data_IF_037277532343
#
_entry.id   IF_037277532343
#
_cell.length_a   1.000
_cell.length_b   1.000
_cell.length_c   1.000
_cell.angle_alpha   90.00
_cell.angle_beta   90.00
_cell.angle_gamma   90.00
#
_symmetry.space_group_name_H-M   'P 1'
#
loop_
_entity.id
_entity.type
_entity.pdbx_description
1 polymer ?
#
# COMPACT_ATOMS: atom_id res chain seq x y z
N UNK A 1 -3.42 43.72 16.08
CA UNK A 1 -3.93 42.24 16.21
C UNK A 1 -2.74 41.19 16.24
N UNK A 2 -2.03 41.68 17.49
CA UNK A 2 -0.71 41.36 17.92
C UNK A 2 -1.20 40.38 19.58
N UNK A 3 -2.29 41.09 20.20
CA UNK A 3 -2.61 41.50 21.58
C UNK A 3 -3.87 39.95 21.62
N UNK A 4 -4.34 39.65 21.09
CA UNK A 4 -5.22 38.43 20.60
C UNK A 4 -4.24 36.34 20.80
N UNK A 5 -3.40 36.82 20.04
CA UNK A 5 -2.45 35.81 20.04
C UNK A 5 -2.03 35.60 21.80
N UNK A 6 -1.59 36.00 22.29
CA UNK A 6 -1.04 35.92 23.63
C UNK A 6 -2.09 35.56 24.89
N UNK A 7 -3.31 35.38 24.51
CA UNK A 7 -4.57 35.00 25.88
C UNK A 7 -5.17 33.80 25.46
N UNK A 8 -4.86 33.10 24.14
CA UNK A 8 -5.39 31.75 23.83
C UNK A 8 -4.26 31.05 24.92
N UNK A 9 -2.69 31.28 24.39
CA UNK A 9 -2.00 30.59 25.28
C UNK A 9 -1.95 29.94 27.16
N UNK A 10 -3.05 30.47 27.86
CA UNK A 10 -3.39 30.50 28.84
C UNK A 10 -4.56 29.30 29.65
N UNK A 11 -4.90 28.67 28.57
CA UNK A 11 -6.35 27.91 29.30
C UNK A 11 -5.58 26.12 29.46
N UNK A 12 -5.58 26.32 30.81
CA UNK A 12 -5.69 25.22 31.68
C UNK A 12 -6.32 24.00 31.50
N UNK A 13 -6.61 23.00 30.99
CA UNK A 13 -6.98 21.55 30.82
C UNK A 13 -7.29 21.28 32.11
N UNK A 14 -8.69 21.29 32.70
CA UNK A 14 -8.22 20.53 34.01
C UNK A 14 -7.41 20.87 34.95
N UNK A 15 -6.82 22.12 34.72
CA UNK A 15 -5.61 22.41 35.45
C UNK A 15 -4.43 22.44 34.76
N UNK A 16 -3.90 21.85 33.80
CA UNK A 16 -2.99 21.34 33.24
C UNK A 16 -2.90 22.02 32.06
N UNK A 17 -1.61 22.02 31.78
CA UNK A 17 -0.80 22.56 29.94
C UNK A 17 -1.77 21.79 28.98
N UNK A 18 -2.26 22.59 28.27
CA UNK A 18 -2.59 21.38 27.07
C UNK A 18 -1.87 20.84 26.19
N UNK A 19 -0.53 21.22 26.32
CA UNK A 19 0.45 20.28 25.19
C UNK A 19 1.17 19.23 26.29
N UNK A 20 0.59 18.86 27.93
CA UNK A 20 0.76 17.71 28.68
C UNK A 20 -0.40 16.97 28.44
N UNK A 21 -1.83 17.43 28.23
CA UNK A 21 -2.74 16.64 27.92
C UNK A 21 -3.26 16.29 26.72
N UNK A 22 -2.40 17.09 25.63
CA UNK A 22 -2.10 16.77 24.07
C UNK A 22 -0.92 15.16 24.27
N UNK A 23 0.05 15.42 24.66
CA UNK A 23 1.01 14.29 25.12
C UNK A 23 0.63 13.45 25.86
N UNK A 24 -0.36 13.36 26.97
CA UNK A 24 -0.67 12.42 27.26
C UNK A 24 -2.01 11.40 26.44
N UNK A 25 -2.89 11.98 25.65
CA UNK A 25 -3.57 11.31 24.91
C UNK A 25 -3.15 10.52 23.92
N UNK A 26 -1.82 11.28 23.31
CA UNK A 26 -1.37 10.78 22.00
C UNK A 26 -0.69 8.86 22.73
N UNK A 27 0.17 9.64 23.97
CA UNK A 27 0.98 8.14 24.43
C UNK A 27 0.24 7.07 24.97
N UNK A 28 -0.96 7.38 25.54
CA UNK A 28 -2.14 6.30 26.04
C UNK A 28 -2.55 5.25 24.55
N UNK A 29 -3.12 6.90 23.27
CA UNK A 29 -3.71 5.92 22.10
C UNK A 29 -2.42 5.05 21.37
N UNK A 30 -1.19 5.68 21.96
CA UNK A 30 0.45 4.28 21.50
C UNK A 30 0.00 3.46 21.86
N UNK A 31 0.15 3.35 23.07
CA UNK A 31 0.53 2.69 24.00
C UNK A 31 -1.03 1.40 24.07
N UNK A 32 -2.00 1.76 23.92
CA UNK A 32 -3.03 0.86 23.43
C UNK A 32 -3.46 0.38 21.94
N UNK A 33 -2.46 0.59 20.83
CA UNK A 33 -2.38 0.33 19.73
C UNK A 33 -0.98 -0.65 19.95
N UNK A 34 -0.14 -0.75 20.55
CA UNK A 34 0.84 -1.42 20.42
C UNK A 34 0.87 -3.02 21.20
N UNK A 35 -0.45 -2.76 22.16
CA UNK A 35 -1.19 -3.71 23.00
C UNK A 35 -1.57 -4.87 21.78
N UNK A 36 -2.30 -4.25 20.78
CA UNK A 36 -2.41 -5.42 19.49
C UNK A 36 -4.17 -5.61 20.31
N UNK A 37 -4.68 -4.91 21.53
CA UNK A 37 -5.80 -5.45 22.12
C UNK A 37 -6.93 -4.38 21.20
N UNK A 38 -6.61 -3.57 20.67
CA UNK A 38 -7.82 -2.98 20.13
C UNK A 38 -7.44 -2.50 18.93
N UNK A 39 -8.61 -2.57 18.14
CA UNK A 39 -8.50 -1.84 16.71
C UNK A 39 -7.77 -0.63 16.36
N UNK A 40 -6.53 -0.63 15.74
CA UNK A 40 -6.10 0.95 15.75
C UNK A 40 -6.62 2.17 14.95
N UNK A 41 -7.76 1.99 13.90
CA UNK A 41 -8.34 2.90 13.88
C UNK A 41 -9.23 3.33 14.80
N UNK A 42 -10.17 2.33 15.46
CA UNK A 42 -11.15 2.33 16.26
C UNK A 42 -9.91 3.42 17.79
N UNK A 43 -8.96 3.04 18.16
CA UNK A 43 -8.15 4.21 18.86
C UNK A 43 -7.72 5.54 18.43
N UNK A 44 -6.91 5.44 16.73
CA UNK A 44 -6.98 6.78 16.12
C UNK A 44 -7.93 7.55 15.81
N UNK A 45 -9.14 7.00 16.15
CA UNK A 45 -10.52 8.11 15.78
C UNK A 45 -11.17 8.46 17.78
N UNK A 46 -10.81 8.08 18.51
CA UNK A 46 -11.14 8.01 20.28
C UNK A 46 -10.09 8.63 20.34
N UNK A 47 -8.71 8.84 19.94
CA UNK A 47 -7.82 9.74 20.41
C UNK A 47 -8.22 11.29 19.80
N UNK A 48 -8.67 10.95 18.67
CA UNK A 48 -9.16 12.40 17.55
C UNK A 48 -10.34 13.32 18.72
N UNK A 49 -11.01 12.22 19.43
CA UNK A 49 -12.10 12.81 19.49
C UNK A 49 -12.03 13.19 20.82
N UNK A 50 -10.59 12.67 21.57
CA UNK A 50 -10.49 13.40 23.00
C UNK A 50 -9.57 14.59 22.85
N UNK A 51 -9.02 14.90 22.08
CA UNK A 51 -8.05 16.10 21.45
C UNK A 51 -9.60 17.11 21.43
N UNK A 52 -10.97 16.80 20.66
CA UNK A 52 -11.74 17.99 20.70
C UNK A 52 -12.50 18.11 21.50
N UNK A 53 -12.90 16.71 22.17
CA UNK A 53 -13.66 17.17 23.60
C UNK A 53 -12.71 18.01 25.08
N UNK A 54 -11.29 17.73 24.89
CA UNK A 54 -10.87 18.42 25.67
C UNK A 54 -10.27 19.78 25.63
N UNK A 55 -11.07 20.45 24.36
CA UNK A 55 -10.62 21.65 24.11
C UNK A 55 -9.23 21.93 23.36
N UNK A 56 -8.54 21.17 23.02
CA UNK A 56 -7.44 21.11 22.73
C UNK A 56 -7.13 21.88 21.14
N UNK A 57 -8.51 21.14 20.37
CA UNK A 57 -8.55 20.90 19.31
C UNK A 57 -10.02 21.41 19.11
N UNK A 58 -10.50 22.55 18.25
CA UNK A 58 -11.49 22.48 17.38
C UNK A 58 -12.15 22.14 16.38
N UNK A 59 -13.42 21.67 16.36
CA UNK A 59 -13.59 20.82 15.20
C UNK A 59 -13.48 21.68 13.83
N UNK A 60 -12.86 22.86 13.65
CA UNK A 60 -12.59 23.10 12.69
C UNK A 60 -10.79 23.21 12.64
N UNK A 61 -10.79 23.53 13.35
CA UNK A 61 -8.94 23.10 13.19
C UNK A 61 -8.80 21.66 12.85
N UNK A 62 -9.25 20.43 13.68
CA UNK A 62 -9.37 19.50 13.59
C UNK A 62 -9.58 18.76 11.74
N UNK A 63 -10.26 19.31 11.31
CA UNK A 63 -11.00 18.62 9.97
C UNK A 63 -9.77 20.00 9.21
N UNK A 64 -9.14 21.17 9.43
CA UNK A 64 -7.75 21.66 8.54
C UNK A 64 -6.62 20.53 9.08
N UNK A 65 -6.74 19.61 10.15
CA UNK A 65 -5.08 19.24 10.08
C UNK A 65 -5.53 17.64 9.02
N UNK A 66 -6.41 17.58 8.90
CA UNK A 66 -6.71 15.82 7.87
C UNK A 66 -5.77 16.86 6.48
N UNK A 67 -4.68 15.87 6.29
CA UNK A 67 -4.41 15.66 5.04
C UNK A 67 -5.09 15.17 3.71
N UNK A 68 -6.15 15.72 3.41
CA UNK A 68 -6.75 15.32 2.25
C UNK A 68 -6.26 14.18 1.15
N UNK A 69 -4.51 15.26 0.75
CA UNK A 69 -4.03 14.64 -0.58
C UNK A 69 -3.32 13.06 -0.53
N UNK A 70 -3.11 13.06 0.94
CA UNK A 70 -2.80 11.77 1.23
C UNK A 70 -3.91 10.59 1.34
N UNK A 71 -5.49 11.08 1.76
CA UNK A 71 -6.31 10.17 1.91
C UNK A 71 -6.65 9.92 0.22
N UNK A 72 -6.26 10.99 -0.46
CA UNK A 72 -7.01 10.98 -2.21
C UNK A 72 -6.01 9.69 -2.58
N UNK A 73 -5.00 9.64 -2.42
CA UNK A 73 -3.95 9.39 -2.62
C UNK A 73 -4.50 7.49 -2.26
N UNK A 74 -4.27 6.86 -1.36
CA UNK A 74 -4.54 6.24 -0.81
C UNK A 74 -5.71 5.43 -1.21
N UNK A 75 -7.19 6.23 -1.32
CA UNK A 75 -8.21 5.54 -1.76
C UNK A 75 -8.29 5.52 -3.21
N UNK A 76 -7.57 6.33 -4.05
CA UNK A 76 -7.18 6.54 -5.45
C UNK A 76 -6.24 4.98 -6.01
N UNK A 77 -5.21 4.69 -5.38
CA UNK A 77 -4.60 3.77 -5.60
C UNK A 77 -5.63 2.72 -4.84
N UNK A 78 -5.94 2.26 -4.18
CA UNK A 78 -6.38 1.26 -3.77
C UNK A 78 -7.70 0.81 -4.58
N UNK A 79 -8.58 1.92 -5.33
CA UNK A 79 -9.49 1.26 -6.42
C UNK A 79 -8.73 1.24 -7.75
N UNK A 80 -8.09 1.44 -8.02
CA UNK A 80 -7.12 1.54 -9.38
C UNK A 80 -6.36 -0.32 -9.17
N UNK A 81 -5.83 -0.09 -8.30
CA UNK A 81 -5.21 -1.97 -7.99
C UNK A 81 -6.42 -2.84 -7.82
N UNK A 82 -7.16 -2.68 -7.01
CA UNK A 82 -8.33 -3.35 -7.03
C UNK A 82 -9.55 -3.82 -8.06
N UNK A 83 -9.31 -3.00 -9.02
CA UNK A 83 -9.70 -3.00 -10.51
C UNK A 83 -8.50 -3.43 -11.14
N UNK A 84 -7.37 -3.53 -11.17
CA UNK A 84 -6.45 -4.45 -12.13
C UNK A 84 -6.65 -5.33 -11.16
N UNK A 85 -6.10 -6.06 -10.44
CA UNK A 85 -6.35 -7.34 -9.97
C UNK A 85 -7.73 -8.08 -10.24
N UNK A 86 -8.65 -7.64 -10.56
CA UNK A 86 -9.61 -8.37 -11.54
C UNK A 86 -9.35 -8.66 -12.76
N UNK A 87 -8.10 -8.38 -13.02
CA UNK A 87 -7.62 -8.63 -15.11
C UNK A 87 -6.71 -10.41 -14.92
N UNK A 88 -6.16 -10.30 -13.35
CA UNK A 88 -5.02 -11.62 -13.19
C UNK A 88 -4.30 -11.36 -13.55
N UNK A 89 -3.49 -9.71 -13.62
CA UNK A 89 -2.45 -9.86 -13.78
C UNK A 89 -1.14 -10.14 -13.06
N UNK A 90 -1.68 -10.33 -11.57
CA UNK A 90 -0.75 -10.10 -10.69
C UNK A 90 -0.10 -11.67 -10.64
N UNK A 91 -1.14 -12.77 -10.75
CA UNK A 91 -1.01 -14.03 -11.01
C UNK A 91 -0.42 -14.37 -12.71
N UNK A 92 -0.68 -13.99 -13.51
CA UNK A 92 -0.10 -13.80 -14.81
C UNK A 92 1.63 -13.81 -14.32
N UNK A 93 2.07 -12.47 -14.33
CA UNK A 93 2.96 -11.90 -13.93
C UNK A 93 4.30 -13.29 -13.04
N UNK A 94 3.54 -13.96 -12.03
CA UNK A 94 4.36 -14.81 -10.76
C UNK A 94 4.64 -15.90 -11.88
N UNK A 95 3.54 -16.39 -12.37
CA UNK A 95 3.37 -17.69 -13.46
C UNK A 95 4.66 -17.39 -14.17
N UNK A 96 4.19 -16.63 -15.03
CA UNK A 96 5.44 -16.15 -16.07
C UNK A 96 6.75 -15.95 -15.33
N UNK A 97 6.97 -15.62 -14.21
CA UNK A 97 8.67 -15.38 -13.58
C UNK A 97 9.08 -16.39 -13.26
N UNK A 98 8.03 -17.82 -12.59
CA UNK A 98 8.37 -19.26 -12.31
C UNK A 98 8.67 -19.46 -13.68
N UNK A 99 8.27 -19.77 -14.80
CA UNK A 99 8.64 -20.41 -15.72
C UNK A 99 10.00 -19.43 -16.44
N UNK A 100 10.04 -18.28 -16.33
CA UNK A 100 11.72 -17.53 -16.55
C UNK A 100 12.56 -18.66 -16.13
N UNK A 101 12.22 -18.47 -14.74
CA UNK A 101 13.46 -19.42 -13.98
C UNK A 101 13.33 -21.05 -14.44
N UNK A 102 12.86 -21.47 -15.09
CA UNK A 102 12.43 -23.09 -15.32
C UNK A 102 11.97 -23.90 -13.99
N UNK A 103 11.40 -23.40 -13.36
CA UNK A 103 10.82 -23.50 -12.26
C UNK A 103 11.61 -23.84 -11.04
N UNK A 104 12.75 -24.17 -10.78
CA UNK A 104 14.42 -23.93 -10.12
C UNK A 104 13.81 -23.48 -8.73
N UNK A 105 14.26 -24.23 -7.57
CA UNK A 105 13.22 -23.27 -6.47
C UNK A 105 14.03 -22.08 -6.10
N UNK A 106 15.69 -22.35 -6.20
CA UNK A 106 16.17 -21.39 -6.10
C UNK A 106 15.79 -19.79 -6.87
N UNK A 107 16.35 -20.17 -8.03
CA UNK A 107 15.19 -19.23 -9.28
C UNK A 107 13.85 -18.59 -8.53
N UNK A 108 13.19 -19.25 -8.61
CA UNK A 108 11.80 -18.94 -7.82
C UNK A 108 11.42 -17.79 -6.58
N UNK A 109 12.39 -18.44 -5.44
CA UNK A 109 12.60 -17.81 -4.09
C UNK A 109 13.07 -16.27 -4.93
N UNK A 110 14.60 -16.31 -5.64
CA UNK A 110 14.42 -14.58 -5.98
C UNK A 110 13.46 -14.05 -7.26
N UNK A 111 13.11 -14.59 -8.35
CA UNK A 111 12.19 -14.20 -8.63
C UNK A 111 10.60 -13.29 -8.28
N UNK A 112 10.42 -14.36 -7.57
CA UNK A 112 8.80 -13.89 -6.37
C UNK A 112 9.51 -12.77 -5.68
N UNK A 113 10.58 -13.08 -5.20
CA UNK A 113 10.23 -11.65 -4.25
C UNK A 113 10.57 -10.41 -5.05
N UNK A 114 11.43 -10.80 -5.97
CA UNK A 114 11.81 -9.82 -6.90
C UNK A 114 10.02 -8.36 -7.53
N UNK A 115 9.52 -10.16 -7.97
CA UNK A 115 7.78 -9.57 -8.83
C UNK A 115 7.21 -8.89 -7.42
N UNK A 116 7.33 -9.15 -6.29
CA UNK A 116 6.84 -8.64 -4.89
C UNK A 116 7.28 -7.64 -4.69
N UNK A 117 8.65 -7.52 -4.43
CA UNK A 117 9.03 -5.86 -4.26
C UNK A 117 8.38 -4.95 -5.45
N UNK A 118 8.64 -5.01 -6.87
CA UNK A 118 8.57 -4.98 -7.61
C UNK A 118 6.83 -4.01 -7.71
N UNK A 119 5.68 -4.75 -7.19
CA UNK A 119 4.17 -4.59 -6.83
C UNK A 119 3.98 -3.82 -5.68
N UNK A 120 4.93 -4.01 -4.79
CA UNK A 120 4.54 -2.86 -3.48
C UNK A 120 5.18 -1.38 -3.57
N UNK A 121 6.51 -1.75 -4.42
CA UNK A 121 6.49 -0.39 -4.86
C UNK A 121 5.30 0.68 -5.09
N UNK A 122 4.21 0.24 -5.67
CA UNK A 122 3.14 0.53 -6.50
C UNK A 122 1.94 0.33 -5.66
N UNK A 123 1.88 -0.65 -5.00
CA UNK A 123 0.91 -1.50 -4.07
C UNK A 123 1.29 -1.12 -2.63
N UNK A 124 0.68 -1.19 -1.76
CA UNK A 124 0.44 -1.16 -0.45
C UNK A 124 1.04 -2.70 -0.10
N UNK A 125 2.22 -2.80 1.00
CA UNK A 125 2.82 -4.21 1.19
C UNK A 125 1.96 -5.42 1.73
N UNK A 126 0.59 -4.95 2.49
CA UNK A 126 -0.01 -5.89 3.16
C UNK A 126 -0.99 -6.55 1.59
N UNK A 127 -1.06 -5.52 0.54
CA UNK A 127 -2.09 -6.21 -0.06
C UNK A 127 -1.51 -6.91 -1.18
N UNK A 128 -0.21 -6.75 -1.48
CA UNK A 128 0.69 -7.09 -2.39
C UNK A 128 1.06 -8.62 -2.57
N UNK A 129 1.22 -9.06 -0.51
CA UNK A 129 1.57 -10.02 -0.40
C UNK A 129 0.09 -10.98 -0.60
N UNK A 130 -1.04 -10.57 -0.08
CA UNK A 130 -1.93 -10.97 -0.20
C UNK A 130 -2.39 -11.63 -1.72
N UNK A 131 -1.91 -10.83 -2.70
CA UNK A 131 -2.20 -10.92 -4.12
C UNK A 131 -1.06 -12.29 -4.50
N UNK A 132 0.28 -12.23 -4.06
CA UNK A 132 1.16 -12.91 -4.72
C UNK A 132 1.15 -14.65 -4.00
N UNK A 133 1.05 -14.69 -2.83
CA UNK A 133 0.85 -15.56 -1.71
C UNK A 133 0.06 -16.80 -2.58
N UNK A 134 -1.07 -16.75 -2.97
CA UNK A 134 -1.68 -17.85 -3.09
C UNK A 134 -1.17 -18.32 -4.41
N UNK A 135 -0.39 -17.38 -5.09
CA UNK A 135 0.44 -18.40 -6.79
C UNK A 135 1.25 -18.80 -5.89
N UNK A 136 2.29 -18.72 -5.04
CA UNK A 136 3.17 -19.29 -4.59
C UNK A 136 2.68 -20.49 -3.51
N UNK A 137 1.47 -20.80 -3.20
CA UNK A 137 1.18 -21.78 -2.69
C UNK A 137 1.02 -22.57 -3.87
N UNK A 138 0.34 -22.01 -4.44
CA UNK A 138 0.00 -23.04 -5.89
C UNK A 138 1.19 -23.47 -6.80
N UNK A 139 2.17 -22.68 -6.73
CA UNK A 139 3.49 -23.13 -7.24
C UNK A 139 4.25 -24.18 -6.29
N UNK A 140 4.30 -23.95 -5.23
CA UNK A 140 4.86 -24.73 -4.09
C UNK A 140 4.86 -26.09 -4.13
N UNK A 141 3.08 -26.33 -4.00
CA UNK A 141 2.53 -27.36 -3.62
C UNK A 141 2.88 -28.15 -5.32
N UNK A 142 2.64 -27.78 -6.42
CA UNK A 142 3.07 -28.60 -7.49
C UNK A 142 4.67 -28.81 -7.76
N UNK A 143 5.32 -28.26 -6.68
CA UNK A 143 6.76 -28.12 -6.75
C UNK A 143 6.98 -29.31 -5.83
N UNK A 144 6.22 -29.65 -4.58
CA UNK A 144 6.14 -30.67 -3.25
C UNK A 144 7.17 -29.77 -2.56
N UNK A 145 7.45 -28.36 -2.75
CA UNK A 145 8.44 -27.61 -1.98
C UNK A 145 7.48 -26.81 -0.19
N UNK A 146 8.24 -26.35 0.78
CA UNK A 146 7.42 -25.82 2.02
C UNK A 146 7.27 -24.37 1.41
N UNK A 147 6.04 -23.84 1.37
CA UNK A 147 6.02 -22.32 0.58
C UNK A 147 6.34 -21.35 2.26
N UNK A 148 6.45 -22.10 3.06
CA UNK A 148 6.94 -20.98 4.40
C UNK A 148 7.95 -20.15 4.08
N UNK A 149 9.82 -20.51 3.56
CA UNK A 149 10.62 -19.57 3.31
C UNK A 149 10.34 -18.58 2.07
N UNK A 150 9.41 -19.16 0.91
CA UNK A 150 9.04 -17.59 -0.03
C UNK A 150 8.15 -17.02 0.52
N UNK A 151 7.16 -17.83 1.05
CA UNK A 151 6.13 -16.86 1.74
C UNK A 151 6.68 -15.38 2.83
N UNK A 152 7.87 -15.71 3.41
CA UNK A 152 8.85 -15.05 4.67
C UNK A 152 9.43 -14.06 3.59
N UNK A 153 10.32 -14.43 2.62
CA UNK A 153 11.06 -13.77 1.95
C UNK A 153 10.10 -12.99 1.13
N UNK A 154 8.84 -13.03 0.55
CA UNK A 154 7.49 -12.09 -0.13
C UNK A 154 7.50 -10.95 0.98
N UNK A 155 7.23 -11.24 2.17
CA UNK A 155 6.72 -10.37 3.31
C UNK A 155 7.78 -9.21 3.51
N UNK A 156 8.55 -9.82 3.67
CA UNK A 156 10.46 -9.11 3.64
C UNK A 156 10.39 -7.88 2.48
N UNK A 157 10.18 -8.75 0.86
CA UNK A 157 10.58 -8.14 0.19
C UNK A 157 9.42 -6.93 -0.43
N UNK A 158 7.84 -7.10 0.09
CA UNK A 158 7.21 -6.27 -0.02
C UNK A 158 7.23 -5.16 0.59
N UNK A 159 7.74 -5.44 2.19
CA UNK A 159 7.78 -3.74 3.04
C UNK A 159 9.39 -3.21 2.18
N UNK A 160 10.32 -3.80 1.80
CA UNK A 160 11.54 -3.12 0.95
C UNK A 160 11.14 -2.39 -0.04
N UNK A 161 10.16 -3.26 -1.00
CA UNK A 161 9.86 -2.75 -1.87
C UNK A 161 8.90 -1.57 -1.81
N UNK A 162 7.84 -2.00 -1.02
CA UNK A 162 7.44 -0.59 -0.87
C UNK A 162 7.73 1.19 -0.22
N UNK A 163 8.95 0.33 0.63
CA UNK A 163 9.46 1.91 0.76
C UNK A 163 10.71 2.49 -0.71
N UNK A 164 10.66 1.73 -1.62
CA UNK A 164 11.20 2.37 -2.87
C UNK A 164 10.48 3.82 -3.16
N UNK A 165 8.60 3.61 -3.27
CA UNK A 165 8.38 5.25 -3.61
C UNK A 165 7.24 5.51 -2.65
N UNK A 166 6.42 6.87 -2.85
CA UNK A 166 6.11 7.85 -2.00
C UNK A 166 5.32 6.69 -2.05
N UNK A 167 4.05 5.93 -2.92
CA UNK A 167 2.42 5.44 -2.58
C UNK A 167 2.80 4.01 -2.18
N UNK A 168 4.08 3.33 -2.56
CA UNK A 168 4.21 1.88 -1.68
C UNK A 168 4.00 1.72 -0.39
N UNK A 169 3.90 2.32 0.92
CA UNK A 169 3.92 2.58 1.96
C UNK A 169 3.23 3.69 2.96
N UNK A 170 2.54 3.35 3.20
CA UNK A 170 1.77 4.26 3.97
C UNK A 170 2.18 5.28 4.97
N UNK A 171 3.70 5.11 5.51
CA UNK A 171 4.59 5.57 6.19
C UNK A 171 4.97 6.61 5.10
N UNK A 172 5.22 6.29 3.72
CA UNK A 172 6.18 7.30 3.37
C UNK A 172 5.17 8.70 2.72
N UNK A 173 4.02 7.82 2.53
CA UNK A 173 3.13 9.01 1.90
C UNK A 173 2.88 10.02 3.26
N UNK A 174 2.59 10.08 4.00
CA UNK A 174 2.70 10.56 5.72
C UNK A 174 4.13 11.20 6.08
N UNK A 175 4.88 10.92 5.75
CA UNK A 175 6.46 11.51 5.60
C UNK A 175 6.42 12.38 4.74
N UNK A 176 6.25 12.01 3.48
CA UNK A 176 6.39 12.65 2.21
C UNK A 176 5.64 14.12 1.96
N UNK A 177 4.08 13.43 2.53
CA UNK A 177 3.44 14.77 2.74
C UNK A 177 3.67 16.17 3.88
N UNK A 178 4.19 15.55 5.21
CA UNK A 178 4.53 16.18 6.30
C UNK A 178 5.95 17.39 5.81
N UNK A 179 6.63 16.87 4.79
CA UNK A 179 8.13 17.45 4.74
C UNK A 179 7.88 17.57 3.53
N UNK A 180 7.07 18.10 2.39
CA UNK A 180 6.63 18.26 0.99
C UNK A 180 8.05 17.81 0.15
N UNK A 181 8.02 16.05 0.12
CA UNK A 181 8.72 15.49 -0.89
C UNK A 181 7.76 15.19 -1.54
N UNK A 182 8.41 14.69 -3.10
CA UNK A 182 7.44 14.65 -3.98
C UNK A 182 8.18 12.84 -4.14
N UNK A 183 7.07 12.59 -5.44
CA UNK A 183 7.15 10.77 -6.33
C UNK A 183 8.77 10.63 -6.00
N UNK A 184 9.31 11.82 -6.98
CA UNK A 184 10.76 11.69 -7.58
C UNK A 184 11.47 12.01 -6.74
N UNK A 185 11.29 12.20 -5.31
CA UNK A 185 12.41 12.54 -4.24
C UNK A 185 12.51 10.89 -3.27
N UNK A 186 11.23 10.50 -3.51
CA UNK A 186 11.44 8.74 -3.10
C UNK A 186 12.14 8.33 -4.24
N UNK A 187 11.89 8.01 -5.08
CA UNK A 187 12.14 7.27 -6.10
C UNK A 187 13.64 7.12 -6.61
N UNK A 188 14.06 8.53 -6.56
CA UNK A 188 15.96 8.72 -7.24
C UNK A 188 16.38 8.71 -5.82
N UNK A 189 16.15 8.56 -4.15
CA UNK A 189 16.93 8.54 -2.98
C UNK A 189 16.73 7.35 -2.50
N UNK A 190 15.71 6.42 -2.55
CA UNK A 190 15.34 4.87 -2.17
C UNK A 190 15.62 4.05 -2.38
N UNK A 191 15.37 4.61 -3.99
CA UNK A 191 15.47 3.05 -4.67
C UNK A 191 16.64 2.84 -4.72
N UNK A 192 17.71 3.10 -5.08
CA UNK A 192 19.13 2.71 -4.99
C UNK A 192 19.77 2.06 -3.55
N UNK A 193 19.15 2.59 -2.53
CA UNK A 193 19.08 2.18 -0.86
C UNK A 193 18.14 0.54 -1.42
N UNK A 194 17.29 0.27 -1.66
CA UNK A 194 16.02 -0.68 -1.66
C UNK A 194 16.53 -1.63 -2.67
N UNK A 195 17.09 -1.39 -3.46
CA UNK A 195 18.00 -2.41 -4.53
C UNK A 195 19.24 -2.85 -4.12
N UNK A 196 19.73 -2.10 -3.71
CA UNK A 196 21.01 -3.00 -2.77
C UNK A 196 19.67 -3.98 -1.38
N UNK A 197 19.44 -3.22 -0.47
CA UNK A 197 18.80 -3.84 0.30
C UNK A 197 18.02 -5.24 -0.08
N UNK A 198 17.15 -5.43 -1.01
CA UNK A 198 16.94 -6.55 -2.13
C UNK A 198 17.90 -7.60 -1.99
N UNK A 199 19.06 -6.65 -2.77
CA UNK A 199 20.15 -8.22 -3.12
C UNK A 199 20.83 -9.13 -2.03
N UNK A 200 21.16 -7.99 -0.92
CA UNK A 200 21.53 -8.44 0.44
C UNK A 200 20.19 -9.69 0.78
N UNK A 201 19.27 -9.00 1.09
CA UNK A 201 17.81 -9.64 1.55
C UNK A 201 18.16 -11.45 0.92
N UNK A 202 17.81 -11.20 -0.62
CA UNK A 202 17.32 -12.31 -1.05
C UNK A 202 19.09 -13.25 -1.00
N UNK A 203 20.13 -12.79 -0.64
CA UNK A 203 21.64 -13.52 -0.99
C UNK A 203 21.67 -14.07 0.28
N UNK A 204 20.96 -13.84 1.30
CA UNK A 204 20.96 -13.96 2.94
C UNK A 204 20.04 -15.56 2.49
N UNK A 205 18.85 -15.09 2.18
CA UNK A 205 18.19 -16.06 1.95
C UNK A 205 18.30 -17.13 1.18
N UNK A 206 19.01 -16.93 -0.03
CA UNK A 206 19.44 -17.94 -1.00
C UNK A 206 20.74 -18.73 -0.55
N UNK A 207 21.17 -18.30 0.50
CA UNK A 207 22.74 -18.61 1.33
C UNK A 207 22.15 -20.01 2.31
N UNK A 208 20.90 -19.63 3.15
CA UNK A 208 20.67 -19.85 4.45
C UNK A 208 19.60 -20.98 4.38
N UNK A 209 18.76 -21.41 2.79
CA UNK A 209 17.65 -21.66 2.65
C UNK A 209 17.53 -21.89 1.31
N UNK A 210 17.91 -21.35 0.18
CA UNK A 210 17.57 -21.47 -1.02
C UNK A 210 18.67 -22.70 -1.72
N UNK A 211 19.35 -22.96 -0.73
CA UNK A 211 20.60 -24.43 -1.19
C UNK A 211 19.92 -25.77 -1.05
N UNK A 212 19.44 -25.15 -0.31
CA UNK A 212 18.90 -26.88 -0.05
C UNK A 212 17.10 -27.18 -0.30
N UNK A 213 16.96 -25.92 -1.05
CA UNK A 213 15.73 -26.19 -2.07
C UNK A 213 15.72 -27.38 -2.84
N UNK A 214 15.44 -28.29 -3.11
CA UNK A 214 15.57 -29.28 -4.45
C UNK A 214 13.75 -29.50 -5.09
N UNK A 215 13.81 -30.08 -5.80
CA UNK A 215 12.63 -30.52 -6.73
C UNK A 215 12.89 -31.35 -8.29
N UNK A 216 11.97 -32.14 -7.81
CA UNK A 216 12.09 -32.83 -9.22
C UNK A 216 11.80 -32.40 -10.56
N UNK A 217 12.89 -32.76 -11.39
CA UNK A 217 12.62 -32.42 -13.06
C UNK A 217 10.79 -32.67 -13.29
N UNK A 218 10.56 -33.94 -12.87
CA UNK A 218 9.20 -34.39 -12.94
C UNK A 218 8.13 -32.88 -12.79
N UNK A 219 8.12 -32.92 -11.19
CA UNK A 219 7.87 -31.61 -10.63
C UNK A 219 7.65 -30.58 -10.96
N UNK A 220 8.95 -29.82 -11.55
CA UNK A 220 9.00 -28.51 -12.47
C UNK A 220 8.36 -28.65 -13.95
N UNK A 221 8.28 -29.76 -14.22
CA UNK A 221 7.48 -29.79 -15.44
C UNK A 221 5.96 -29.59 -15.28
N UNK A 222 5.41 -30.04 -14.62
CA UNK A 222 4.27 -30.07 -13.94
C UNK A 222 4.05 -28.38 -13.58
N UNK A 223 4.89 -27.47 -13.59
CA UNK A 223 4.86 -25.71 -12.99
C UNK A 223 5.02 -25.62 -14.86
N UNK A 224 5.99 -26.19 -15.15
CA UNK A 224 6.29 -25.52 -16.84
C UNK A 224 5.02 -25.87 -17.61
N UNK A 225 3.94 -26.55 -17.43
CA UNK A 225 3.19 -27.01 -18.12
C UNK A 225 1.16 -25.83 -17.84
N UNK A 226 1.67 -25.18 -16.98
CA UNK A 226 0.60 -24.02 -16.31
C UNK A 226 0.24 -22.90 -17.13
N UNK A 227 -0.13 -22.25 -17.79
CA UNK A 227 -0.34 -21.60 -18.71
C UNK A 227 -1.02 -20.56 -17.81
N UNK A 228 0.14 -19.81 -18.09
CA UNK A 228 0.34 -18.01 -17.74
C UNK A 228 -1.52 -17.12 -17.67
N UNK A 229 -1.72 -17.14 -19.23
CA UNK A 229 -2.32 -16.99 -19.85
C UNK A 229 -3.63 -16.94 -19.52
N UNK A 230 -4.26 -18.41 -19.09
CA UNK A 230 -5.24 -18.75 -18.44
C UNK A 230 -5.67 -17.77 -16.89
N UNK A 231 -4.86 -17.22 -16.45
CA UNK A 231 -4.68 -16.68 -15.07
C UNK A 231 -5.13 -15.14 -15.72
N UNK A 232 -5.41 -14.56 -17.23
CA UNK A 232 -6.00 -13.57 -17.62
C UNK A 232 -7.31 -13.17 -17.77
N UNK A 233 -8.41 -13.13 -16.62
CA UNK A 233 -9.70 -13.20 -16.60
C UNK A 233 -10.31 -12.09 -17.76
N UNK A 234 -10.18 -11.35 -18.29
CA UNK A 234 -10.23 -10.06 -18.69
C UNK A 234 -9.02 -9.31 -19.85
N UNK A 235 -8.64 -9.11 -20.99
CA UNK A 235 -7.71 -9.08 -21.82
C UNK A 235 -7.93 -7.37 -21.64
N UNK A 236 -9.12 -6.80 -21.86
CA UNK A 236 -9.70 -5.53 -22.55
C UNK A 236 -9.34 -5.08 -20.89
N UNK A 237 -9.86 -5.18 -19.78
CA UNK A 237 -9.77 -4.87 -18.26
C UNK A 237 -7.94 -4.43 -17.75
N UNK A 238 -7.16 -5.80 -18.52
CA UNK A 238 -5.68 -5.73 -18.21
C UNK A 238 -4.66 -4.61 -19.16
N UNK A 239 -5.15 -4.29 -20.46
CA UNK A 239 -5.02 -3.35 -21.28
C UNK A 239 -5.40 -2.12 -20.09
N UNK A 240 -6.86 -1.75 -20.44
CA UNK A 240 -6.99 -0.62 -19.41
C UNK A 240 -6.30 -0.16 -18.18
N UNK A 241 -6.23 -1.00 -17.22
CA UNK A 241 -5.84 -1.38 -15.90
C UNK A 241 -3.99 -0.66 -16.11
N UNK A 242 -3.33 -1.45 -17.40
CA UNK A 242 -1.83 -0.86 -17.16
C UNK A 242 -1.93 0.17 -17.90
N UNK A 243 -2.36 0.87 -18.85
CA UNK A 243 -2.38 2.17 -19.33
C UNK A 243 -2.43 3.36 -18.26
N UNK A 244 -4.15 3.20 -17.48
CA UNK A 244 -4.26 4.02 -16.47
C UNK A 244 -3.34 4.27 -15.74
N UNK A 245 -2.94 2.78 -15.18
CA UNK A 245 -1.63 2.91 -14.13
C UNK A 245 -0.43 3.54 -14.66
N UNK A 246 0.19 3.11 -15.78
CA UNK A 246 1.33 3.89 -16.54
C UNK A 246 0.97 5.42 -16.37
N UNK A 247 -0.62 6.52 -17.21
CA UNK A 247 -0.62 7.45 -17.19
C UNK A 247 -0.49 8.08 -15.54
N UNK A 248 -1.14 7.66 -14.30
CA UNK A 248 -0.79 8.20 -13.58
C UNK A 248 0.65 8.11 -13.02
N UNK A 249 1.52 6.92 -12.68
CA UNK A 249 2.69 7.33 -12.60
C UNK A 249 3.33 8.21 -13.42
N UNK A 250 2.70 8.20 -14.82
CA UNK A 250 3.83 9.15 -14.82
C UNK A 250 3.24 10.57 -14.99
N UNK A 251 2.04 11.36 -14.58
CA UNK A 251 1.11 12.11 -13.57
C UNK A 251 2.24 12.14 -12.33
N UNK A 252 2.62 11.47 -11.40
CA UNK A 252 3.36 11.44 -10.28
C UNK A 252 4.91 11.86 -10.82
N UNK A 253 5.00 11.29 -11.80
CA UNK A 253 6.71 11.77 -12.11
C UNK A 253 6.92 13.32 -12.43
N UNK A 254 5.83 13.87 -13.06
CA UNK A 254 5.58 15.07 -13.68
C UNK A 254 4.69 16.10 -12.74
N UNK A 255 4.23 15.79 -11.67
CA UNK A 255 3.40 16.33 -10.26
C UNK A 255 3.80 17.88 -10.52
N UNK A 256 4.64 17.81 -10.15
CA UNK A 256 5.75 19.43 -9.59
C UNK A 256 5.59 20.05 -11.02
N UNK A 257 5.32 19.48 -12.15
CA UNK A 257 5.35 20.52 -13.80
C UNK A 257 3.84 20.61 -13.61
N UNK A 258 3.12 19.76 -13.34
CA UNK A 258 1.48 20.22 -13.74
C UNK A 258 0.82 20.70 -12.20
N UNK A 259 1.88 21.18 -11.68
CA UNK A 259 1.15 21.31 -10.22
C UNK A 259 -0.01 21.24 -9.96
N UNK A 260 -0.20 19.81 -9.77
CA UNK A 260 -1.24 18.75 -9.61
C UNK A 260 -0.70 18.32 -7.98
N UNK A 261 -1.60 18.22 -7.26
CA UNK A 261 -1.73 16.74 -6.09
C UNK A 261 -1.66 15.69 -6.20
N UNK A 262 -0.44 14.37 -5.47
CA UNK A 262 -0.60 13.66 -6.28
C UNK A 262 -2.18 12.75 -5.92
N UNK A 263 -2.93 13.13 -4.85
CA UNK A 263 -4.53 12.78 -4.11
C UNK A 263 -5.08 12.89 -5.89
N UNK A 264 -5.04 14.14 -6.18
CA UNK A 264 -5.86 14.58 -6.80
C UNK A 264 -5.33 13.69 -8.49
N UNK A 265 -4.40 13.48 -8.74
CA UNK A 265 -3.85 12.35 -9.75
C UNK A 265 -4.42 10.57 -9.69
N UNK A 266 -4.55 10.55 -8.35
CA UNK A 266 -4.77 9.03 -8.19
C UNK A 266 -6.05 9.11 -7.97
N UNK A 267 -6.98 10.09 -7.49
CA UNK A 267 -8.44 9.78 -7.57
C UNK A 267 -9.11 10.01 -9.17
N UNK A 268 -8.64 11.04 -9.75
CA UNK A 268 -8.45 10.88 -11.71
C UNK A 268 -8.64 9.58 -12.13
N UNK A 269 -7.29 9.41 -12.01
CA UNK A 269 -6.80 8.09 -12.53
C UNK A 269 -7.90 6.92 -12.19
N UNK A 270 -8.19 6.73 -10.75
CA UNK A 270 -9.40 5.68 -10.33
C UNK A 270 -10.51 5.98 -11.01
N UNK A 271 -11.18 7.07 -11.00
CA UNK A 271 -12.40 7.94 -11.72
C UNK A 271 -12.62 7.57 -13.34
N UNK A 272 -11.46 8.08 -13.77
CA UNK A 272 -10.94 7.05 -15.41
C UNK A 272 -11.09 5.68 -15.58
N UNK A 273 -10.64 4.46 -14.61
CA UNK A 273 -10.53 3.64 -14.76
C UNK A 273 -11.76 2.65 -14.03
N UNK A 274 -12.61 3.46 -13.06
CA UNK A 274 -13.74 3.22 -12.59
C UNK A 274 -15.24 3.02 -14.16
N UNK A 275 -14.50 4.53 -14.53
CA UNK A 275 -15.64 4.31 -16.02
C UNK A 275 -15.14 3.66 -17.02
N UNK A 276 -14.03 3.39 -17.55
CA UNK A 276 -13.70 1.92 -17.78
C UNK A 276 -13.89 0.81 -17.59
N UNK A 277 -14.05 0.50 -16.88
CA UNK A 277 -14.33 -0.74 -16.62
C UNK A 277 -15.66 -1.42 -16.04
N UNK A 278 -16.72 0.00 -16.24
CA UNK A 278 -18.02 0.06 -15.99
C UNK A 278 -18.50 0.22 -17.37
N UNK A 279 -17.98 0.72 -18.29
CA UNK A 279 -18.64 1.18 -19.64
C UNK A 279 -19.09 0.06 -20.23
N UNK A 280 -19.15 -1.20 -20.11
CA UNK A 280 -19.70 -2.39 -20.60
C UNK A 280 -20.89 -3.08 -19.78
N UNK A 281 -21.89 -3.71 -19.62
CA UNK A 281 -22.85 -4.00 -18.84
C UNK A 281 -24.06 -3.50 -18.96
N UNK A 282 -25.57 -4.14 -18.41
CA UNK A 282 -26.43 -3.17 -17.94
C UNK A 282 -26.63 -2.39 -16.35
N UNK A 283 -27.31 -1.92 -16.25
CA UNK A 283 -27.34 -0.49 -14.82
C UNK A 283 -26.95 -1.29 -13.75
N UNK A 284 -27.49 -2.68 -13.39
CA UNK A 284 -26.97 -3.38 -12.05
C UNK A 284 -26.05 -3.85 -12.13
N UNK A 285 -25.31 -4.17 -13.27
CA UNK A 285 -23.74 -4.70 -13.18
C UNK A 285 -22.86 -3.91 -13.09
N UNK A 286 -23.36 -2.26 -13.80
CA UNK A 286 -22.26 -1.33 -13.55
C UNK A 286 -22.45 -1.22 -12.15
N UNK A 287 -23.38 -0.86 -11.62
CA UNK A 287 -23.35 -0.23 -9.71
C UNK A 287 -22.83 -1.73 -9.38
N UNK A 288 -22.62 -2.85 -9.14
CA UNK A 288 -22.25 -3.65 -8.63
C UNK A 288 -20.78 -3.43 -8.93
N UNK A 289 -20.17 -3.43 -9.85
CA UNK A 289 -19.09 -3.13 -10.55
C UNK A 289 -18.02 -1.95 -9.78
N UNK A 290 -19.01 -0.95 -9.45
CA UNK A 290 -18.38 0.38 -8.64
C UNK A 290 -18.74 -0.20 -7.30
N UNK A 291 -19.77 -0.45 -6.82
CA UNK A 291 -19.58 -0.97 -5.09
C UNK A 291 -18.52 -1.96 -5.12
N UNK A 292 -17.97 -3.56 -5.49
CA UNK A 292 -17.45 -4.09 -5.27
C UNK A 292 -15.81 -3.23 -5.21
N UNK A 293 -15.48 -2.16 -6.60
CA UNK A 293 -14.26 -1.50 -6.31
C UNK A 293 -13.89 -0.47 -5.45
N UNK A 294 -15.17 0.30 -4.90
CA UNK A 294 -15.05 0.93 -3.76
C UNK A 294 -15.20 0.46 -2.18
N UNK A 295 -15.04 -1.41 -2.34
CA UNK A 295 -15.69 -1.78 -1.14
C UNK A 295 -14.20 -2.47 -0.70
N UNK A 296 -13.25 -2.69 -1.99
CA UNK A 296 -11.84 -3.29 -1.93
C UNK A 296 -11.16 -2.12 -0.87
N UNK A 297 -11.82 -0.45 -0.59
CA UNK A 297 -10.29 -0.04 -0.09
C UNK A 297 -9.96 -0.17 1.51
N UNK A 298 -9.26 -0.18 1.69
CA UNK A 298 -9.15 -0.07 3.31
C UNK A 298 -9.66 0.77 3.99
N UNK A 299 -10.99 0.97 4.06
CA UNK A 299 -11.55 1.84 5.33
C UNK A 299 -10.91 1.79 6.82
N UNK A 300 -10.52 1.06 6.85
CA UNK A 300 -9.66 0.72 8.49
C UNK A 300 -8.56 2.05 8.39
N UNK A 301 -7.32 1.25 7.25
CA UNK A 301 -6.79 2.41 6.94
C UNK A 301 -6.73 3.67 7.02
N UNK A 302 -7.90 3.60 6.50
CA UNK A 302 -8.06 5.49 5.92
C UNK A 302 -8.67 6.08 7.01
N UNK A 303 -9.84 5.45 8.07
CA UNK A 303 -10.15 5.86 9.45
C UNK A 303 -8.84 6.06 10.26
N UNK A 304 -8.12 5.12 10.49
CA UNK A 304 -6.89 5.21 11.50
C UNK A 304 -5.77 6.50 10.84
N UNK A 305 -5.97 6.78 9.76
CA UNK A 305 -4.99 8.27 9.04
C UNK A 305 -5.46 9.55 9.45
N UNK A 306 -6.84 9.58 9.45
CA UNK A 306 -7.77 10.66 9.84
C UNK A 306 -7.81 10.79 11.13
N UNK A 307 -7.64 9.72 12.07
CA UNK A 307 -7.70 9.85 13.10
C UNK A 307 -6.12 10.52 13.88
N UNK A 308 -5.39 9.85 13.28
CA UNK A 308 -3.83 10.20 13.50
C UNK A 308 -3.19 11.78 13.28
N UNK A 309 -4.01 12.08 11.59
CA UNK A 309 -3.41 13.69 11.34
C UNK A 309 -4.23 14.12 12.74
N UNK A 310 -5.90 14.03 13.26
CA UNK A 310 -5.98 15.21 14.12
C UNK A 310 -5.30 14.68 15.16
N UNK A 311 -5.00 14.14 15.96
CA UNK A 311 -4.11 13.77 17.11
C UNK A 311 -2.51 14.46 17.10
N UNK A 312 -2.21 14.61 15.78
CA UNK A 312 -0.39 14.82 15.54
C UNK A 312 -0.86 16.35 14.76
N UNK A 313 -1.61 16.79 14.72
CA UNK A 313 -2.20 18.28 14.69
C UNK A 313 -2.51 18.63 15.95
N UNK A 314 -2.87 18.27 16.42
CA UNK A 314 -3.57 19.05 18.30
C UNK A 314 -1.72 18.63 18.94
#
# INVERSE_FOLDING_TARGET
>A
METSNVLEASRLIWGLDPKIVAIGIVTICYLVIFSEKVNRAIMALLGAAAMIVSGILTQKTALAGIDFNTIGLLVGMMVIVAIAERSGMFQYVAIWGAKRVKASPRGLLVVLAFVTAVFSAFLDNVTTVLLIAPVTFRICQRLKLNPYPYLVLEIFASNIGGTATLIGDPPNILIGSSVGLSFNDFLLNLTPVVLVTMVVLVGIFDFVVGRKLTATEEDKAKVMKMNEKECIADKGLLVKSLVVLAGVITCFVSARQLDLDNGTIALTGAAVLMLLYTFKGNAEERDDKVRNALAAVDWTTIFFFIGLFVMVYG
#
